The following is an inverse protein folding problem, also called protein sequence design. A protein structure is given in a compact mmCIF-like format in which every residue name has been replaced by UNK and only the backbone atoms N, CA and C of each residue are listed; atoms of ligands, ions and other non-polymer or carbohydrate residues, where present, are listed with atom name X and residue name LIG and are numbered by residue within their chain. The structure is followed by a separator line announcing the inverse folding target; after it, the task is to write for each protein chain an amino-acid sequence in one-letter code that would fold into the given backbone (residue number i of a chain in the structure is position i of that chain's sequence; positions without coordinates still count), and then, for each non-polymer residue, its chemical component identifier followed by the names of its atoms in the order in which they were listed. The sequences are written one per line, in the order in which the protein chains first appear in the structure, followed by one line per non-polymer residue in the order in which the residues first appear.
data_IF_325135766373
#
_entry.id   IF_325135766373
#
_cell.length_a   1.000
_cell.length_b   1.000
_cell.length_c   1.000
_cell.angle_alpha   90.00
_cell.angle_beta   90.00
_cell.angle_gamma   90.00
#
_symmetry.space_group_name_H-M   'P 1'
#
loop_
_entity.id
_entity.type
_entity.pdbx_description
1 polymer ?
#
# COMPACT_ATOMS: atom_id res chain seq x y z
N UNK A 1 -43.10 -11.12 33.74
CA UNK A 1 -42.36 -11.76 33.23
C UNK A 1 -41.47 -11.16 32.47
N UNK A 2 -40.71 -10.92 32.38
CA UNK A 2 -39.20 -10.25 32.18
C UNK A 2 -38.37 -11.64 31.14
N UNK A 3 -38.43 -11.35 29.90
CA UNK A 3 -37.76 -12.56 29.31
C UNK A 3 -36.48 -12.26 28.88
N UNK A 4 -35.89 -12.85 29.61
CA UNK A 4 -34.04 -13.38 29.44
C UNK A 4 -33.82 -13.66 27.65
N UNK A 5 -33.41 -12.40 27.09
CA UNK A 5 -32.90 -13.23 25.82
C UNK A 5 -31.26 -13.31 26.03
N UNK A 6 -31.08 -14.54 25.68
CA UNK A 6 -29.60 -15.04 25.93
C UNK A 6 -29.10 -14.47 24.30
N UNK A 7 -27.64 -14.20 25.75
CA UNK A 7 -26.72 -13.48 24.18
C UNK A 7 -26.07 -14.54 23.54
N UNK A 8 -26.67 -14.67 22.11
CA UNK A 8 -25.83 -15.73 21.48
C UNK A 8 -24.57 -15.40 20.97
N UNK A 9 -23.40 -15.65 21.59
CA UNK A 9 -22.01 -15.29 21.52
C UNK A 9 -21.72 -16.56 20.75
N UNK A 10 -21.45 -15.52 19.21
CA UNK A 10 -20.78 -15.96 18.19
C UNK A 10 -19.11 -16.32 18.85
N UNK A 11 -18.87 -17.27 19.13
CA UNK A 11 -17.56 -17.42 19.35
C UNK A 11 -16.94 -17.77 17.95
N UNK A 12 -15.77 -17.31 16.92
CA UNK A 12 -15.36 -17.62 16.07
C UNK A 12 -14.09 -18.69 16.62
N UNK A 13 -14.62 -20.43 16.24
CA UNK A 13 -13.52 -21.35 16.41
C UNK A 13 -12.51 -20.66 15.61
N UNK A 14 -11.29 -20.17 16.57
CA UNK A 14 -10.00 -19.92 15.79
C UNK A 14 -9.26 -21.29 15.28
N UNK A 15 -9.52 -21.07 13.42
CA UNK A 15 -8.63 -22.42 12.66
C UNK A 15 -7.49 -22.58 13.26
N UNK A 16 -6.53 -23.46 13.54
CA UNK A 16 -5.90 -23.83 14.05
C UNK A 16 -4.59 -23.26 13.00
N UNK A 17 -3.34 -22.59 13.02
CA UNK A 17 -2.89 -21.83 11.64
C UNK A 17 -1.52 -22.60 12.01
N UNK A 18 -0.84 -23.12 12.63
CA UNK A 18 0.36 -23.63 12.67
C UNK A 18 0.89 -23.04 13.48
N UNK A 19 2.59 -23.03 13.48
CA UNK A 19 3.58 -22.59 14.13
C UNK A 19 3.48 -21.04 13.87
N UNK A 20 3.15 -20.09 15.11
CA UNK A 20 3.34 -18.29 14.52
C UNK A 20 4.85 -18.24 14.36
N UNK A 21 4.69 -17.28 13.42
CA UNK A 21 5.85 -16.73 12.89
C UNK A 21 6.49 -15.54 12.78
N UNK A 22 7.69 -15.72 13.56
CA UNK A 22 8.07 -14.29 13.62
C UNK A 22 8.40 -12.98 12.73
N UNK A 23 8.48 -11.88 12.56
CA UNK A 23 8.55 -10.56 11.93
C UNK A 23 9.90 -10.93 11.74
N UNK A 24 10.74 -10.83 10.55
CA UNK A 24 12.10 -10.69 10.29
C UNK A 24 12.28 -9.34 10.80
N UNK A 25 11.96 -7.85 10.80
CA UNK A 25 12.34 -6.86 11.24
C UNK A 25 11.49 -6.37 12.19
N UNK A 26 11.75 -5.73 13.51
CA UNK A 26 10.96 -4.40 14.06
C UNK A 26 10.74 -3.71 13.32
N UNK A 27 10.06 -2.76 12.51
CA UNK A 27 9.65 -1.75 12.32
C UNK A 27 8.91 -0.61 13.51
N UNK A 28 10.05 0.42 13.13
CA UNK A 28 9.37 1.84 14.26
C UNK A 28 9.06 2.85 13.22
N UNK A 29 9.25 4.00 14.14
CA UNK A 29 9.19 5.43 12.88
C UNK A 29 10.52 5.81 12.23
N UNK A 30 11.54 5.14 13.06
CA UNK A 30 12.75 5.23 12.87
C UNK A 30 13.34 4.26 11.09
N UNK A 31 12.72 3.30 11.26
CA UNK A 31 12.73 2.16 10.34
C UNK A 31 11.97 1.95 9.60
N UNK A 32 10.64 2.15 9.34
CA UNK A 32 9.61 2.88 8.31
C UNK A 32 9.21 3.76 7.84
N UNK A 33 10.63 4.01 7.02
CA UNK A 33 10.34 5.42 5.81
C UNK A 33 10.74 4.79 4.66
N UNK A 34 11.17 5.47 3.62
CA UNK A 34 11.43 5.44 1.96
C UNK A 34 10.40 4.77 1.28
N UNK A 35 10.75 4.75 -0.08
CA UNK A 35 9.76 3.76 -0.63
C UNK A 35 9.32 1.98 -0.78
N UNK A 36 8.35 2.13 -0.36
CA UNK A 36 7.30 0.81 -0.55
C UNK A 36 7.06 0.15 -1.91
N UNK A 37 7.20 -0.86 -2.38
CA UNK A 37 6.12 -1.18 -3.42
C UNK A 37 5.24 -2.11 -3.22
N UNK A 38 4.49 -0.82 -3.57
CA UNK A 38 2.76 -1.19 -3.53
C UNK A 38 2.48 -2.38 -4.67
N UNK A 39 2.99 -3.68 -4.93
CA UNK A 39 2.72 -4.73 -5.64
C UNK A 39 1.38 -5.27 -6.03
N UNK A 40 1.05 -5.01 -7.50
CA UNK A 40 -0.53 -5.64 -7.53
C UNK A 40 0.05 -7.22 -7.83
N UNK A 41 -1.40 -8.09 -7.59
CA UNK A 41 -0.97 -9.19 -7.47
C UNK A 41 -0.96 -9.82 -8.73
N UNK A 42 -0.39 -11.16 -9.10
CA UNK A 42 -0.57 -11.71 -10.55
C UNK A 42 -1.78 -12.25 -10.82
N UNK A 43 -2.59 -12.45 -11.84
CA UNK A 43 -3.61 -12.85 -12.39
C UNK A 43 -3.33 -14.19 -13.25
N UNK A 44 -3.78 -15.13 -13.45
CA UNK A 44 -3.77 -15.97 -14.65
C UNK A 44 -4.76 -15.54 -15.81
N UNK A 45 -4.76 -16.12 -16.86
CA UNK A 45 -5.94 -16.09 -17.88
C UNK A 45 -7.01 -16.86 -17.15
N UNK A 46 -7.05 -17.56 -17.08
CA UNK A 46 -8.15 -18.07 -15.88
C UNK A 46 -8.85 -17.55 -14.81
N UNK A 47 -8.39 -16.51 -14.30
CA UNK A 47 -8.76 -15.38 -13.43
C UNK A 47 -7.99 -16.03 -11.59
N UNK A 48 -6.99 -17.00 -11.82
CA UNK A 48 -6.53 -17.86 -10.63
C UNK A 48 -4.92 -16.83 -10.39
N UNK A 49 -4.91 -17.14 -8.78
CA UNK A 49 -3.61 -16.66 -8.37
C UNK A 49 -2.12 -17.31 -9.47
N UNK A 50 -1.63 -16.76 -10.03
CA UNK A 50 0.19 -17.00 -10.38
C UNK A 50 0.57 -16.61 -9.85
N UNK A 51 0.85 -17.55 -8.63
CA UNK A 51 2.17 -17.82 -7.61
C UNK A 51 3.22 -17.24 -7.78
N UNK A 52 3.79 -18.60 -8.99
CA UNK A 52 4.68 -17.99 -9.23
C UNK A 52 5.38 -16.88 -9.93
N UNK A 53 4.71 -16.47 -10.41
CA UNK A 53 4.65 -15.02 -11.16
C UNK A 53 4.65 -14.08 -10.58
N UNK A 54 4.11 -13.98 -9.18
CA UNK A 54 3.71 -13.27 -8.08
C UNK A 54 5.00 -13.09 -7.16
N UNK A 55 5.30 -14.49 -7.31
CA UNK A 55 6.95 -14.58 -6.32
C UNK A 55 7.75 -13.65 -7.10
N UNK A 56 7.90 -14.22 -8.19
CA UNK A 56 9.13 -13.32 -8.96
C UNK A 56 8.89 -11.98 -8.89
N UNK A 57 8.03 -11.58 -9.45
CA UNK A 57 7.69 -10.26 -9.27
C UNK A 57 7.89 -9.18 -7.37
N UNK A 58 8.43 -10.02 -6.58
CA UNK A 58 8.04 -9.97 -5.29
C UNK A 58 9.89 -9.97 -4.92
N UNK A 59 10.41 -11.19 -5.44
CA UNK A 59 11.43 -10.91 -5.09
C UNK A 59 12.25 -10.09 -5.94
N UNK A 60 12.39 -9.73 -7.06
CA UNK A 60 12.88 -8.86 -7.88
C UNK A 60 12.87 -6.91 -7.23
N UNK A 61 11.33 -6.87 -6.50
CA UNK A 61 11.47 -5.35 -5.48
C UNK A 61 12.36 -5.97 -4.48
N UNK A 62 12.87 -7.32 -3.91
CA UNK A 62 13.34 -7.17 -2.84
C UNK A 62 15.06 -6.94 -2.90
N UNK A 63 15.36 -7.18 -4.42
CA UNK A 63 16.79 -7.12 -4.92
C UNK A 63 17.89 -5.95 -5.29
N UNK A 64 16.35 -5.04 -5.09
CA UNK A 64 16.39 -3.33 -5.65
C UNK A 64 17.25 -2.52 -5.00
N UNK A 65 17.17 -3.07 -3.31
CA UNK A 65 17.46 -2.20 -2.59
C UNK A 65 16.38 -1.53 -1.62
N UNK A 66 14.85 -1.57 -2.34
CA UNK A 66 14.01 -0.70 -1.26
C UNK A 66 13.69 -1.33 0.31
N UNK A 67 13.07 -0.28 0.66
CA UNK A 67 12.77 -0.84 2.33
C UNK A 67 12.43 -1.62 2.34
N UNK A 68 11.00 -2.16 1.84
CA UNK A 68 10.17 -3.08 1.98
C UNK A 68 9.14 -3.21 0.52
N UNK A 69 8.38 -4.66 1.10
CA UNK A 69 7.24 -4.73 -0.25
C UNK A 69 5.92 -4.80 0.79
N UNK A 70 4.77 -4.24 0.16
CA UNK A 70 3.88 -4.30 0.63
C UNK A 70 2.89 -4.81 -0.92
N UNK A 71 1.64 -5.72 -0.32
CA UNK A 71 0.19 -5.95 -1.01
C UNK A 71 -0.70 -6.07 -0.35
N UNK A 72 -1.92 -6.03 -1.28
CA UNK A 72 -3.57 -6.48 -0.34
C UNK A 72 -3.95 -4.89 -0.10
N UNK A 73 -3.25 -3.72 -0.92
CA UNK A 73 -3.82 -2.11 -1.09
C UNK A 73 -4.63 -2.09 -2.75
N UNK A 74 -4.93 -1.34 -2.69
CA UNK A 74 -5.37 -1.00 -3.98
C UNK A 74 -4.75 -1.61 -5.27
N UNK A 75 -3.45 -1.30 -5.32
CA UNK A 75 -2.70 -2.02 -6.52
C UNK A 75 -3.23 -3.54 -6.61
N UNK A 76 -2.92 -4.22 -5.14
CA UNK A 76 -3.07 -5.56 -4.71
C UNK A 76 -4.76 -5.52 -4.97
N UNK A 77 -5.54 -5.24 -4.89
CA UNK A 77 -7.03 -5.65 -5.79
C UNK A 77 -7.70 -6.29 -4.40
N UNK A 78 -7.72 -5.94 -3.16
CA UNK A 78 -7.64 -6.30 -1.84
C UNK A 78 -9.46 -6.39 -1.76
N UNK A 79 -9.95 -5.22 -2.60
CA UNK A 79 -11.27 -5.48 -3.09
C UNK A 79 -11.56 -6.49 -3.75
N UNK A 80 -11.23 -7.69 -4.31
CA UNK A 80 -11.51 -8.42 -5.69
C UNK A 80 -10.73 -9.49 -5.12
N UNK A 81 -10.73 -9.84 -3.73
CA UNK A 81 -10.01 -11.22 -3.78
C UNK A 81 -11.18 -11.86 -2.53
N UNK A 82 -11.21 -12.92 -2.80
CA UNK A 82 -11.61 -13.66 -1.38
C UNK A 82 -11.06 -14.18 -0.28
N UNK A 83 -11.15 -14.62 0.93
CA UNK A 83 -10.61 -14.66 2.23
C UNK A 83 -9.29 -15.72 1.68
N UNK A 84 -9.66 -16.96 0.61
CA UNK A 84 -8.86 -17.81 0.73
C UNK A 84 -7.64 -17.53 -0.37
N UNK A 85 -8.05 -16.91 -1.57
CA UNK A 85 -6.64 -16.21 -2.20
C UNK A 85 -6.01 -14.56 -1.65
N UNK A 86 -6.92 -14.12 -0.50
CA UNK A 86 -5.78 -13.13 0.60
C UNK A 86 -4.94 -14.05 1.22
N UNK A 87 -5.46 -15.24 1.62
CA UNK A 87 -4.52 -15.87 2.51
C UNK A 87 -3.61 -16.58 1.74
N UNK A 88 -3.81 -17.14 0.31
CA UNK A 88 -2.65 -17.49 -0.77
C UNK A 88 -1.45 -16.23 -1.30
N UNK A 89 -2.11 -15.11 -1.33
CA UNK A 89 -1.35 -14.16 -1.79
C UNK A 89 -0.26 -13.36 -0.82
N UNK A 90 -1.06 -12.77 0.43
CA UNK A 90 -0.52 -12.77 1.49
C UNK A 90 0.58 -13.73 2.18
N UNK A 91 0.81 -15.31 2.48
CA UNK A 91 1.78 -16.16 1.87
C UNK A 91 2.82 -15.87 1.52
N UNK A 92 2.26 -15.67 0.19
CA UNK A 92 3.79 -15.54 -1.48
C UNK A 92 4.18 -14.55 -0.70
N UNK A 93 4.11 -13.29 -0.84
CA UNK A 93 4.44 -11.92 -0.42
C UNK A 93 5.24 -11.91 0.88
N UNK A 94 5.02 -12.88 2.11
CA UNK A 94 5.66 -12.65 3.33
C UNK A 94 6.98 -13.34 3.18
N UNK A 95 6.33 -14.94 2.81
CA UNK A 95 7.62 -15.99 2.33
C UNK A 95 8.67 -15.55 1.34
N UNK A 96 8.29 -14.55 0.69
CA UNK A 96 9.44 -14.27 -0.45
C UNK A 96 10.27 -13.46 0.30
N UNK A 97 9.47 -12.52 0.59
CA UNK A 97 10.32 -11.04 1.12
C UNK A 97 11.18 -11.66 2.40
N UNK A 98 10.90 -12.28 2.93
CA UNK A 98 11.44 -12.84 4.30
C UNK A 98 13.01 -13.92 3.72
N UNK A 99 12.75 -14.81 2.65
CA UNK A 99 13.92 -15.17 2.13
C UNK A 99 14.95 -14.01 1.54
N UNK A 100 14.72 -12.73 0.90
CA UNK A 100 15.83 -12.00 0.71
C UNK A 100 15.83 -10.54 2.00
N UNK A 101 15.51 -11.41 3.08
CA UNK A 101 15.73 -10.59 4.43
C UNK A 101 15.23 -9.03 4.33
N UNK A 102 13.70 -8.78 3.79
CA UNK A 102 13.10 -7.81 3.78
C UNK A 102 11.57 -7.75 4.35
N UNK A 103 11.33 -6.65 5.03
CA UNK A 103 10.09 -6.41 5.77
C UNK A 103 9.09 -6.93 4.27
N UNK A 104 8.06 -7.37 4.83
CA UNK A 104 6.59 -7.54 4.50
C UNK A 104 5.39 -6.51 5.01
N UNK A 105 5.12 -6.01 4.06
CA UNK A 105 3.46 -4.70 4.86
C UNK A 105 2.51 -5.61 4.07
N UNK A 106 1.57 -6.12 5.14
CA UNK A 106 0.00 -6.68 4.67
C UNK A 106 -1.34 -5.83 4.98
N UNK A 107 -1.77 -5.46 3.30
CA UNK A 107 -3.00 -4.75 3.26
C UNK A 107 -4.34 -5.29 3.97
N UNK A 108 -4.81 -5.18 4.92
CA UNK A 108 -5.99 -6.48 5.92
C UNK A 108 -7.16 -4.96 5.58
N UNK A 109 -7.49 -3.97 4.95
CA UNK A 109 -8.72 -3.29 4.42
C UNK A 109 -9.82 -4.55 4.26
N UNK A 110 -11.25 -4.23 5.00
CA UNK A 110 -12.31 -4.48 4.48
C UNK A 110 -13.34 -3.98 4.77
N UNK A 111 -14.61 -4.37 4.29
CA UNK A 111 -15.94 -3.90 4.19
C UNK A 111 -16.51 -3.61 5.60
N UNK A 112 -16.03 -4.38 6.42
CA UNK A 112 -16.26 -4.39 8.06
C UNK A 112 -15.50 -4.93 9.15
N UNK A 113 -15.56 -4.59 10.18
CA UNK A 113 -14.70 -4.57 11.44
C UNK A 113 -13.93 -5.98 11.26
N UNK A 114 -14.97 -7.26 11.44
CA UNK A 114 -14.58 -8.69 12.11
C UNK A 114 -14.06 -8.89 10.68
N UNK A 115 -14.09 -8.56 8.79
CA UNK A 115 -13.63 -8.66 7.92
C UNK A 115 -12.22 -8.38 7.99
N UNK A 116 -11.90 -6.93 8.65
CA UNK A 116 -10.22 -6.29 8.87
C UNK A 116 -9.53 -7.31 9.75
N UNK A 117 -10.38 -7.66 10.86
CA UNK A 117 -9.77 -8.35 11.98
C UNK A 117 -9.32 -9.42 11.94
N UNK A 118 -10.16 -10.69 11.29
CA UNK A 118 -9.44 -12.06 10.34
C UNK A 118 -8.23 -11.20 9.84
N UNK A 119 -8.32 -10.94 8.75
CA UNK A 119 -7.24 -10.55 8.11
C UNK A 119 -6.10 -9.99 8.68
N UNK A 120 -6.15 -9.57 9.38
CA UNK A 120 -4.60 -8.63 10.38
C UNK A 120 -4.48 -9.88 11.50
N UNK A 121 -5.16 -10.42 11.94
CA UNK A 121 -4.86 -11.88 12.80
C UNK A 121 -3.90 -12.54 11.75
N UNK A 122 -4.81 -13.08 10.85
CA UNK A 122 -3.55 -13.92 9.59
C UNK A 122 -2.23 -13.34 9.41
N UNK A 123 -2.76 -12.04 8.88
CA UNK A 123 -1.23 -11.31 8.84
C UNK A 123 -0.31 -11.41 10.00
N UNK A 124 -0.42 -11.13 10.94
CA UNK A 124 0.22 -11.33 12.24
C UNK A 124 0.36 -12.99 12.38
N UNK A 125 -0.18 -13.61 12.30
CA UNK A 125 0.08 -15.09 12.28
C UNK A 125 1.16 -15.77 10.89
N UNK A 126 1.30 -15.32 10.27
CA UNK A 126 2.01 -15.81 9.10
C UNK A 126 3.52 -14.13 9.09
N UNK A 127 3.81 -14.16 10.13
CA UNK A 127 4.82 -13.28 10.28
C UNK A 127 4.76 -11.97 9.53
N UNK A 128 3.71 -11.24 9.07
CA UNK A 128 3.77 -9.80 8.40
C UNK A 128 5.18 -8.68 9.39
N UNK A 129 5.69 -8.11 9.02
CA UNK A 129 6.20 -7.03 9.25
C UNK A 129 5.58 -6.26 10.11
N UNK A 130 4.29 -5.60 8.91
CA UNK A 130 3.42 -4.04 9.44
C UNK A 130 2.29 -4.71 9.14
N UNK A 131 0.93 -4.20 9.11
CA UNK A 131 -0.46 -3.62 8.67
C UNK A 131 -0.85 -2.50 7.72
N UNK A 132 -1.36 -2.70 7.12
CA UNK A 132 -2.28 -1.51 6.98
C UNK A 132 -3.53 -1.56 6.67
N UNK A 133 -4.63 -0.72 7.11
CA UNK A 133 -5.86 -1.19 6.67
C UNK A 133 -6.15 0.99 6.86
N UNK A 134 -7.24 0.77 5.76
CA UNK A 134 -8.23 1.67 5.48
C UNK A 134 -9.30 1.76 6.58
N UNK A 135 -9.84 2.66 6.84
CA UNK A 135 -11.81 2.26 7.06
C UNK A 135 -12.62 1.71 6.20
N UNK A 136 -13.40 0.84 6.92
CA UNK A 136 -14.58 -0.13 5.86
C UNK A 136 -15.23 0.97 4.85
N UNK A 137 -15.05 0.68 3.25
CA UNK A 137 -15.05 2.29 2.55
C UNK A 137 -17.02 2.04 1.82
N UNK A 138 -17.75 0.50 1.93
CA UNK A 138 -18.95 0.86 1.48
C UNK A 138 -19.70 1.50 2.26
N UNK A 139 -20.22 1.86 3.50
CA UNK A 139 -21.09 2.69 3.93
C UNK A 139 -19.71 3.34 5.33
N UNK A 140 -19.95 4.93 5.02
CA UNK A 140 -18.91 6.02 5.63
C UNK A 140 -19.17 5.41 7.25
N UNK A 141 -18.41 5.29 7.60
CA UNK A 141 -17.82 4.96 9.19
C UNK A 141 -18.61 6.20 10.36
N UNK A 142 -19.35 6.36 11.20
CA UNK A 142 -19.75 7.26 12.14
C UNK A 142 -17.71 7.67 13.19
N UNK A 143 -18.37 9.07 13.32
CA UNK A 143 -17.17 9.58 13.82
C UNK A 143 -16.19 8.23 15.61
N UNK A 144 -17.55 8.08 16.05
CA UNK A 144 -17.63 7.74 17.25
C UNK A 144 -16.64 6.06 17.12
N UNK A 145 -17.01 5.57 16.11
CA UNK A 145 -16.53 3.97 15.60
C UNK A 145 -15.09 4.29 14.94
N UNK A 146 -14.71 4.91 14.58
CA UNK A 146 -13.29 5.25 14.35
C UNK A 146 -11.97 4.92 14.72
N UNK A 147 -12.32 5.47 16.25
CA UNK A 147 -11.33 4.80 17.03
C UNK A 147 -11.43 3.47 17.58
N UNK A 148 -12.57 2.70 18.04
CA UNK A 148 -12.92 1.50 18.06
C UNK A 148 -12.90 0.76 16.68
N UNK A 149 -12.73 1.08 15.88
CA UNK A 149 -12.56 0.04 14.43
C UNK A 149 -10.77 -0.37 14.16
N UNK A 150 -9.87 0.46 14.62
CA UNK A 150 -8.56 0.82 14.26
C UNK A 150 -7.75 0.18 15.63
N UNK A 151 -8.81 0.10 16.99
CA UNK A 151 -8.10 -0.40 18.02
C UNK A 151 -8.55 -1.91 18.16
N UNK A 152 -9.67 -2.83 16.95
CA UNK A 152 -9.86 -3.67 16.71
C UNK A 152 -9.24 -4.53 16.05
N UNK A 153 -8.89 -4.00 15.12
CA UNK A 153 -7.46 -4.21 14.32
C UNK A 153 -5.98 -4.30 15.02
N UNK A 154 -5.52 -3.49 15.83
CA UNK A 154 -4.75 -3.29 16.40
C UNK A 154 -4.67 -4.41 17.16
N UNK A 155 -5.48 -4.62 18.06
CA UNK A 155 -5.34 -5.75 18.57
C UNK A 155 -5.37 -7.30 18.07
N UNK A 156 -5.76 -7.53 16.31
CA UNK A 156 -5.47 -8.54 15.97
C UNK A 156 -4.22 -9.07 15.22
N UNK A 157 -3.43 -7.60 15.36
CA UNK A 157 -2.25 -7.46 14.51
C UNK A 157 -1.54 -7.81 15.82
N UNK A 158 -1.63 -8.13 16.76
CA UNK A 158 -0.62 -8.93 17.63
C UNK A 158 0.97 -8.00 17.73
N UNK A 159 0.67 -7.10 18.17
CA UNK A 159 1.80 -6.07 18.28
C UNK A 159 2.45 -5.50 17.02
N UNK A 160 2.49 -5.97 15.76
CA UNK A 160 2.87 -5.32 14.67
C UNK A 160 2.45 -3.86 14.39
N UNK A 161 3.76 -3.12 13.38
CA UNK A 161 3.29 -1.58 13.19
C UNK A 161 2.09 -1.69 11.92
N UNK A 162 1.20 -0.80 12.70
CA UNK A 162 -0.06 -0.32 12.11
C UNK A 162 0.11 0.86 11.42
N UNK A 163 -0.18 0.69 9.72
CA UNK A 163 0.07 1.82 8.90
C UNK A 163 -1.83 2.34 8.65
N UNK A 164 -1.98 3.37 8.59
CA UNK A 164 -3.15 3.74 8.47
C UNK A 164 -3.71 3.86 7.07
N UNK A 165 -3.87 3.71 6.14
CA UNK A 165 -4.34 4.55 4.90
C UNK A 165 -5.43 5.40 5.05
N UNK A 166 -5.22 6.21 5.16
CA UNK A 166 -5.76 7.55 5.23
C UNK A 166 -6.22 7.90 3.30
N UNK A 167 -7.40 7.69 3.19
CA UNK A 167 -8.01 7.41 1.51
C UNK A 167 -9.76 8.32 1.71
N UNK A 168 -9.88 9.40 0.90
CA UNK A 168 -11.16 9.54 0.38
C UNK A 168 -11.82 8.32 0.23
N UNK A 169 -11.21 7.07 -0.36
CA UNK A 169 -12.14 5.67 -1.21
C UNK A 169 -12.71 5.36 0.24
N UNK A 170 -12.28 5.75 1.35
CA UNK A 170 -12.96 5.11 2.31
C UNK A 170 -14.53 5.92 3.08
N UNK A 171 -14.82 6.99 2.23
CA UNK A 171 -15.68 8.11 2.33
C UNK A 171 -15.95 9.03 3.58
N UNK A 172 -14.80 9.08 4.26
CA UNK A 172 -14.28 9.98 5.14
C UNK A 172 -12.55 9.93 5.29
N UNK A 173 -11.93 10.99 5.27
CA UNK A 173 -10.99 11.47 5.38
C UNK A 173 -10.59 11.87 6.95
N UNK A 174 -9.55 11.16 7.70
CA UNK A 174 -9.45 11.17 8.83
C UNK A 174 -8.69 12.55 9.69
N UNK A 175 -9.47 13.81 10.57
CA UNK A 175 -9.16 14.72 11.49
C UNK A 175 -7.63 14.89 11.84
N UNK A 176 -7.35 15.54 12.12
CA UNK A 176 -6.14 15.60 13.14
C UNK A 176 -6.28 15.23 14.48
N UNK A 177 -7.32 15.67 14.83
CA UNK A 177 -8.27 14.83 16.02
C UNK A 177 -8.66 13.48 16.27
N UNK A 178 -9.05 12.87 14.99
CA UNK A 178 -9.03 11.57 15.13
C UNK A 178 -7.76 10.96 14.84
N UNK A 179 -6.56 11.19 14.22
CA UNK A 179 -5.12 10.44 14.41
C UNK A 179 -4.42 10.38 16.00
N UNK A 180 -4.72 11.90 16.22
CA UNK A 180 -4.31 11.94 17.68
C UNK A 180 -5.18 10.95 18.95
N UNK A 181 -6.12 10.72 18.54
CA UNK A 181 -7.32 9.82 19.35
C UNK A 181 -6.70 8.31 19.01
N UNK A 182 -6.38 8.34 17.77
CA UNK A 182 -5.96 6.98 17.61
C UNK A 182 -4.45 6.70 18.16
N UNK A 183 -3.72 7.41 17.72
CA UNK A 183 -2.21 7.45 18.42
C UNK A 183 -2.20 7.34 20.33
N UNK A 184 -3.25 8.17 20.63
CA UNK A 184 -3.36 7.63 22.07
C UNK A 184 -3.73 6.02 22.39
N UNK A 185 -4.67 5.71 21.91
CA UNK A 185 -5.36 4.56 22.24
C UNK A 185 -4.74 3.29 21.36
N UNK A 186 -3.32 3.52 20.46
CA UNK A 186 -2.80 2.47 20.12
C UNK A 186 -1.47 2.51 19.98
N UNK A 187 -0.42 1.82 20.50
CA UNK A 187 0.35 2.09 20.47
C UNK A 187 1.37 1.68 19.15
N UNK A 188 0.88 0.78 18.41
CA UNK A 188 1.75 0.54 17.20
C UNK A 188 1.00 1.22 16.07
N UNK A 189 0.45 2.36 16.33
CA UNK A 189 0.43 3.34 14.79
C UNK A 189 1.41 3.76 14.46
N UNK A 190 2.32 3.43 13.90
CA UNK A 190 3.50 4.29 12.93
C UNK A 190 3.68 5.05 11.93
N UNK A 191 2.60 4.68 11.02
CA UNK A 191 2.89 5.32 9.75
C UNK A 191 1.51 5.58 8.86
N UNK A 192 1.19 6.75 8.36
CA UNK A 192 -0.18 6.99 8.22
C UNK A 192 0.22 6.83 6.43
N UNK A 193 -0.32 6.43 5.65
CA UNK A 193 -0.26 6.73 3.85
C UNK A 193 -1.73 7.54 3.65
N UNK A 194 -0.83 8.56 3.21
CA UNK A 194 -2.33 9.62 2.78
C UNK A 194 -2.36 9.93 1.56
N UNK A 195 -3.37 9.91 0.47
CA UNK A 195 -4.31 10.23 -0.15
C UNK A 195 -4.57 11.73 -0.36
N UNK A 196 -4.56 11.65 -1.87
CA UNK A 196 -4.99 13.20 -2.34
C UNK A 196 -6.13 13.55 -1.96
N UNK A 197 -6.44 14.96 -1.48
CA UNK A 197 -7.54 15.26 -0.18
C UNK A 197 -7.39 14.76 1.27
N UNK A 198 -6.74 14.28 1.66
CA UNK A 198 -6.34 13.84 3.30
C UNK A 198 -5.14 14.75 3.63
N UNK A 199 -5.59 14.36 5.22
CA UNK A 199 -4.95 15.79 5.87
C UNK A 199 -3.02 15.71 5.50
N UNK A 200 -2.07 14.74 5.24
CA UNK A 200 -0.93 14.41 5.15
C UNK A 200 -0.48 15.26 4.06
N UNK A 201 -2.01 15.35 3.38
CA UNK A 201 -1.21 16.38 1.66
C UNK A 201 -0.98 17.37 1.85
N UNK A 202 -1.28 18.09 2.54
CA UNK A 202 -1.42 19.31 2.81
C UNK A 202 0.13 19.82 3.18
N UNK A 203 0.36 21.00 3.57
CA UNK A 203 1.66 21.21 4.15
C UNK A 203 1.46 21.74 5.46
N UNK A 204 0.68 22.01 6.37
CA UNK A 204 0.54 22.01 7.36
C UNK A 204 -0.17 20.40 8.13
N UNK A 205 -0.98 20.07 7.48
CA UNK A 205 -1.20 18.79 7.89
C UNK A 205 0.04 17.42 7.76
N UNK A 206 0.44 17.38 7.37
CA UNK A 206 1.95 16.99 7.23
C UNK A 206 3.02 17.22 8.06
N UNK A 207 3.11 18.52 8.50
CA UNK A 207 3.70 18.94 9.35
C UNK A 207 3.00 18.59 10.66
N UNK A 208 1.99 18.68 11.14
CA UNK A 208 1.19 18.43 11.94
C UNK A 208 1.01 16.80 12.42
N UNK A 209 0.79 16.09 11.67
CA UNK A 209 1.08 14.54 11.60
C UNK A 209 2.18 13.64 11.75
N UNK A 210 3.76 14.85 11.35
CA UNK A 210 4.99 14.12 11.66
C UNK A 210 5.66 14.13 12.89
N UNK A 211 5.04 14.98 13.69
CA UNK A 211 5.14 15.17 14.88
C UNK A 211 5.55 13.72 15.97
N UNK A 212 4.03 12.62 15.59
CA UNK A 212 3.65 11.38 15.98
C UNK A 212 3.92 10.23 15.50
N UNK A 213 3.83 10.26 14.08
CA UNK A 213 3.51 9.30 12.76
C UNK A 213 4.24 9.65 11.58
N UNK A 214 4.53 8.82 11.06
CA UNK A 214 5.55 8.56 9.65
C UNK A 214 4.71 8.96 8.96
N UNK A 215 4.60 10.30 7.86
CA UNK A 215 3.58 10.70 6.95
C UNK A 215 4.18 10.03 5.54
N UNK A 216 3.19 9.46 4.96
CA UNK A 216 3.66 8.29 3.52
C UNK A 216 3.08 9.30 2.50
N UNK A 217 3.52 9.81 1.63
CA UNK A 217 2.85 10.82 0.30
C UNK A 217 3.16 10.15 -0.85
N UNK A 218 2.60 10.41 -1.98
CA UNK A 218 3.39 10.48 -3.10
C UNK A 218 4.80 10.33 -3.39
N UNK A 219 5.77 10.06 -3.89
CA UNK A 219 6.89 10.89 -4.22
C UNK A 219 7.06 12.19 -5.31
N UNK A 220 5.73 12.56 -6.16
CA UNK A 220 5.52 13.67 -6.90
C UNK A 220 5.16 14.36 -5.78
N UNK A 221 5.13 14.34 -4.23
CA UNK A 221 4.73 15.38 -3.55
C UNK A 221 5.86 15.87 -2.56
N UNK A 222 7.10 15.20 -2.99
CA UNK A 222 7.99 14.83 -2.13
C UNK A 222 8.83 16.12 -1.91
N UNK A 223 9.16 16.86 -3.64
CA UNK A 223 9.56 18.58 -3.41
C UNK A 223 8.98 19.29 -2.45
N UNK A 224 8.08 19.03 -2.25
CA UNK A 224 6.40 20.24 -1.31
C UNK A 224 6.51 19.58 0.25
N UNK A 225 6.46 18.41 0.39
CA UNK A 225 5.84 18.44 1.72
C UNK A 225 6.97 17.35 2.54
N UNK A 226 8.10 17.05 2.10
CA UNK A 226 10.06 16.46 2.54
C UNK A 226 10.07 17.29 3.64
N UNK A 227 10.17 18.94 3.21
CA UNK A 227 10.20 20.11 4.14
C UNK A 227 9.32 19.77 5.47
N UNK A 228 8.37 19.43 5.46
CA UNK A 228 7.38 18.98 6.86
C UNK A 228 6.97 18.08 6.88
N UNK A 229 8.05 16.84 6.63
CA UNK A 229 8.18 15.73 7.56
C UNK A 229 7.86 14.63 6.68
N UNK A 230 7.31 14.58 5.52
CA UNK A 230 7.29 13.32 4.23
C UNK A 230 8.45 12.81 4.39
N UNK A 231 8.09 11.25 5.04
CA UNK A 231 9.33 10.61 4.92
C UNK A 231 9.56 8.97 4.21
N UNK A 232 8.28 9.23 3.13
CA UNK A 232 8.09 7.72 2.21
C UNK A 232 6.96 7.75 1.37
N UNK A 233 6.75 6.72 0.79
CA UNK A 233 5.76 6.23 0.09
C UNK A 233 5.30 4.96 0.05
N UNK A 234 4.49 4.75 -0.36
CA UNK A 234 3.89 3.25 -1.08
C UNK A 234 3.20 3.84 -2.61
N UNK A 235 4.75 3.22 -3.38
CA UNK A 235 4.43 3.69 -4.87
C UNK A 235 4.77 2.51 -5.94
N UNK A 236 4.43 3.02 -6.90
CA UNK A 236 4.41 2.33 -8.19
C UNK A 236 5.80 2.24 -9.00
N UNK A 237 6.58 3.63 -8.94
CA UNK A 237 7.38 3.83 -8.87
C UNK A 237 8.65 2.83 -9.06
N UNK A 238 8.48 1.91 -7.89
CA UNK A 238 9.48 0.85 -7.07
C UNK A 238 9.39 -0.42 -8.62
N UNK A 239 8.44 -0.69 -8.92
CA UNK A 239 8.39 -1.28 -9.93
C UNK A 239 8.23 -1.06 -11.72
N UNK A 240 8.37 0.20 -11.32
CA UNK A 240 8.65 1.08 -12.77
C UNK A 240 9.30 0.92 -13.23
N UNK A 241 10.12 1.70 -11.89
CA UNK A 241 11.57 1.98 -12.21
C UNK A 241 12.30 2.09 -11.11
N UNK A 242 12.80 1.04 -10.21
CA UNK A 242 13.47 1.38 -8.87
C UNK A 242 14.66 2.48 -8.78
N UNK A 243 15.64 2.31 -9.67
CA UNK A 243 16.67 2.94 -9.88
C UNK A 243 16.41 4.78 -9.71
N UNK A 244 15.37 5.07 -10.33
CA UNK A 244 14.86 6.39 -10.14
C UNK A 244 14.38 6.95 -8.62
N UNK A 245 13.66 5.96 -8.34
CA UNK A 245 12.59 5.98 -7.17
C UNK A 245 13.71 6.41 -6.01
N UNK A 246 15.00 5.44 -5.69
CA UNK A 246 15.91 5.48 -5.13
C UNK A 246 16.78 6.68 -5.05
N UNK A 247 16.85 6.79 -6.13
CA UNK A 247 17.59 8.17 -6.43
C UNK A 247 16.62 9.92 -5.78
N UNK A 248 15.25 9.66 -5.92
CA UNK A 248 14.16 10.39 -5.13
C UNK A 248 14.52 10.32 -4.16
N UNK A 249 14.25 8.74 -3.29
CA UNK A 249 14.21 8.57 -1.97
C UNK A 249 15.68 9.75 -1.45
N UNK A 250 16.75 9.14 -2.01
CA UNK A 250 18.08 9.61 -1.58
C UNK A 250 17.72 10.97 -1.10
N UNK A 251 17.52 11.99 -2.13
CA UNK A 251 17.47 13.26 -2.08
C UNK A 251 16.68 13.76 -1.11
N UNK A 252 15.08 13.10 -0.42
CA UNK A 252 14.44 13.11 -0.05
C UNK A 252 15.22 12.88 1.66
N UNK A 253 16.15 11.61 1.62
CA UNK A 253 17.16 11.36 3.08
C UNK A 253 17.87 12.59 2.94
N UNK A 254 18.79 13.00 2.05
CA UNK A 254 19.78 14.50 2.08
C UNK A 254 18.92 15.59 2.39
N UNK A 255 17.70 15.70 2.79
CA UNK A 255 17.01 16.88 2.28
C UNK A 255 17.44 17.67 0.89
N UNK A 256 17.42 17.38 -0.14
CA UNK A 256 17.89 18.04 -1.03
C UNK A 256 17.02 18.95 -1.71
N UNK A 257 16.20 19.43 -1.42
CA UNK A 257 14.98 19.68 -1.67
C UNK A 257 14.76 20.54 -3.33
N UNK A 258 16.13 20.86 -3.42
CA UNK A 258 16.53 21.72 -4.72
C UNK A 258 16.47 20.89 -5.51
N UNK A 259 17.01 19.36 -5.33
CA UNK A 259 17.27 18.67 -6.54
C UNK A 259 16.39 17.93 -6.76
N UNK A 260 15.21 17.64 -5.41
CA UNK A 260 13.74 16.94 -5.74
C UNK A 260 13.16 18.06 -6.78
N UNK A 261 13.03 19.43 -5.94
CA UNK A 261 11.89 20.22 -7.21
C UNK A 261 12.86 20.12 -8.64
N UNK A 262 14.15 19.93 -9.07
CA UNK A 262 14.30 19.94 -10.09
C UNK A 262 13.92 18.47 -11.17
N UNK A 263 13.71 17.82 -10.21
CA UNK A 263 13.12 16.44 -10.57
C UNK A 263 11.29 16.76 -11.01
N UNK A 264 10.47 17.33 -10.18
CA UNK A 264 9.26 17.28 -9.86
C UNK A 264 8.58 17.76 -11.29
N UNK A 265 9.41 18.63 -11.93
CA UNK A 265 8.65 18.66 -13.87
C UNK A 265 8.58 17.37 -14.70
N UNK A 266 9.23 16.55 -14.36
CA UNK A 266 9.51 15.30 -15.27
C UNK A 266 8.49 13.95 -14.71
N UNK A 267 7.80 13.83 -13.47
CA UNK A 267 6.89 13.00 -12.77
C UNK A 267 5.54 13.81 -12.67
N UNK A 268 5.41 15.09 -12.98
CA UNK A 268 4.74 15.82 -13.53
C UNK A 268 3.85 15.62 -14.93
N UNK A 269 4.84 15.97 -16.07
CA UNK A 269 4.91 15.30 -17.49
C UNK A 269 4.71 14.02 -17.31
N UNK A 270 4.76 12.94 -16.77
CA UNK A 270 4.39 11.41 -16.54
C UNK A 270 2.90 11.59 -16.50
N UNK A 271 2.82 12.02 -15.22
CA UNK A 271 1.19 12.70 -14.72
C UNK A 271 0.25 12.86 -15.65
N UNK A 272 0.33 13.94 -15.80
CA UNK A 272 0.03 14.50 -17.49
C UNK A 272 -0.35 13.69 -18.66
N UNK A 273 0.51 12.72 -18.78
CA UNK A 273 0.78 11.88 -20.22
C UNK A 273 -0.20 10.58 -20.16
N UNK A 274 -0.27 9.96 -18.96
CA UNK A 274 -1.33 9.41 -18.03
C UNK A 274 -2.56 9.42 -18.16
N UNK A 275 -3.20 11.11 -17.65
CA UNK A 275 -4.25 11.33 -17.59
C UNK A 275 -4.57 11.77 -18.59
N UNK A 276 -4.12 12.63 -19.73
CA UNK A 276 -4.27 12.86 -21.06
C UNK A 276 -4.69 11.19 -21.98
N UNK A 277 -3.81 10.58 -21.87
CA UNK A 277 -4.11 9.38 -22.52
C UNK A 277 -5.01 8.22 -22.39
N UNK A 278 -4.97 8.10 -20.84
CA UNK A 278 -5.23 6.76 -20.61
C UNK A 278 -6.44 7.15 -19.73
N UNK A 279 -7.09 8.39 -18.73
CA UNK A 279 -7.74 9.29 -18.01
C UNK A 279 -9.17 8.61 -18.27
N UNK A 280 -9.75 8.83 -19.44
CA UNK A 280 -11.18 8.42 -19.63
C UNK A 280 -11.23 6.25 -19.97
N UNK A 281 -9.83 6.12 -20.01
CA UNK A 281 -10.29 4.49 -19.77
C UNK A 281 -11.16 3.66 -19.01
N UNK A 282 -11.16 4.75 -17.79
CA UNK A 282 -11.90 3.95 -16.29
C UNK A 282 -10.73 2.81 -15.42
N UNK A 283 -9.45 3.17 -15.90
CA UNK A 283 -8.46 2.06 -15.21
C UNK A 283 -8.51 2.86 -13.76
N UNK A 284 -8.25 1.29 -12.87
CA UNK A 284 -7.86 1.46 -11.50
C UNK A 284 -6.43 1.89 -11.29
N UNK A 285 -6.11 1.85 -9.98
CA UNK A 285 -4.84 2.43 -9.86
C UNK A 285 -3.86 0.57 -10.58
N UNK A 286 -4.49 -0.57 -9.73
CA UNK A 286 -3.64 -1.67 -10.53
C UNK A 286 -3.38 -1.58 -12.24
N UNK A 287 -4.62 -1.41 -12.78
CA UNK A 287 -4.07 -0.96 -14.28
C UNK A 287 -3.03 -0.15 -15.01
N UNK A 288 -3.14 1.37 -14.02
CA UNK A 288 -1.88 1.79 -14.18
C UNK A 288 -0.63 1.70 -13.73
N UNK A 289 -1.14 0.12 -12.65
CA UNK A 289 0.82 0.13 -12.00
C UNK A 289 1.27 -1.28 -12.80
N UNK A 290 0.48 -2.20 -13.90
CA UNK A 290 0.78 -3.10 -13.93
C UNK A 290 1.23 -2.57 -15.56
N UNK A 291 0.33 -1.66 -16.65
CA UNK A 291 0.88 -0.74 -17.39
C UNK A 291 2.27 -0.05 -16.96
N UNK A 292 2.89 0.36 -16.15
CA UNK A 292 3.84 1.15 -15.99
C UNK A 292 4.80 -0.14 -16.05
N UNK A 293 4.98 -1.02 -14.90
CA UNK A 293 5.65 -1.95 -14.69
C UNK A 293 5.89 -2.83 -16.08
N UNK A 294 5.01 -2.99 -16.97
CA UNK A 294 5.33 -3.52 -18.36
C UNK A 294 6.06 -2.96 -19.30
N UNK A 295 5.49 -1.74 -19.05
CA UNK A 295 6.19 -0.85 -20.30
C UNK A 295 7.81 -0.41 -19.91
N UNK A 296 8.26 -0.30 -18.68
CA UNK A 296 9.61 -0.21 -18.23
C UNK A 296 10.24 -1.77 -18.39
N UNK A 297 9.13 -3.19 -18.63
CA UNK A 297 10.08 -4.11 -18.52
C UNK A 297 10.03 -4.85 -17.02
N UNK A 298 9.86 -4.26 -16.35
CA UNK A 298 10.56 -5.05 -14.62
C UNK A 298 9.45 -5.71 -14.13
N UNK A 299 8.28 -5.35 -14.20
CA UNK A 299 7.33 -7.19 -14.06
C UNK A 299 6.82 -7.69 -14.55
N UNK A 300 6.80 -8.86 -14.36
CA UNK A 300 6.06 -9.98 -15.60
C UNK A 300 4.82 -10.21 -15.35
N UNK A 301 4.15 -9.59 -14.44
CA UNK A 301 2.70 -10.21 -14.27
C UNK A 301 1.85 -9.98 -15.78
N UNK A 302 0.77 -10.37 -15.58
CA UNK A 302 0.27 -10.03 -17.10
C UNK A 302 -0.52 -8.44 -16.38
N UNK A 303 -1.32 -8.19 -17.68
CA UNK A 303 -1.89 -7.10 -17.76
C UNK A 303 -3.69 -7.06 -17.37
N UNK A 304 -3.88 -8.26 -16.70
CA UNK A 304 -5.00 -8.75 -16.00
C UNK A 304 -5.81 -7.91 -14.61
N UNK A 305 -6.52 -6.69 -15.04
CA UNK A 305 -7.42 -6.47 -13.68
C UNK A 305 -8.34 -7.45 -13.66
N UNK A 306 -8.87 -7.66 -12.22
CA UNK A 306 -9.97 -8.92 -11.83
C UNK A 306 -11.24 -7.75 -12.58
N UNK A 307 -12.27 -8.53 -13.01
CA UNK A 307 -13.64 -8.17 -13.84
C UNK A 307 -14.47 -7.56 -12.45
N UNK A 308 -15.21 -6.87 -12.50
CA UNK A 308 -15.47 -5.89 -13.58
C UNK A 308 -14.26 -4.80 -13.70
N UNK A 309 -13.22 -4.36 -13.20
CA UNK A 309 -12.51 -3.53 -13.26
C UNK A 309 -11.66 -3.65 -14.74
N UNK A 310 -10.84 -2.20 -15.19
CA UNK A 310 -10.71 -2.42 -17.13
C UNK A 310 -9.55 -2.29 -16.79
N UNK A 311 -9.07 -3.75 -17.85
CA UNK A 311 -7.35 -4.27 -17.75
C UNK A 311 -6.84 -3.13 -19.08
N UNK A 312 -5.54 -2.89 -18.66
CA UNK A 312 -4.98 -2.34 -20.09
C UNK A 312 -4.56 -2.95 -20.78
N UNK A 313 -4.09 -2.61 -22.15
CA UNK A 313 -4.03 -3.39 -23.20
C UNK A 313 -2.46 -3.29 -23.55
N UNK A 314 -1.88 -4.31 -24.44
CA UNK A 314 -0.31 -4.43 -24.82
C UNK A 314 -0.16 -2.86 -25.84
N UNK A 315 -0.94 -2.39 -26.65
CA UNK A 315 -1.07 -1.35 -26.99
C UNK A 315 -0.79 0.00 -26.00
N UNK A 316 -1.55 -0.35 -24.90
CA UNK A 316 -1.68 0.71 -24.14
C UNK A 316 0.41 0.88 -23.71
N UNK A 317 0.41 -0.51 -23.19
CA UNK A 317 1.97 -0.61 -22.73
C UNK A 317 2.67 -0.11 -23.49
N UNK A 318 2.42 -0.23 -25.15
CA UNK A 318 3.96 0.24 -26.32
C UNK A 318 3.78 1.83 -26.38
N UNK A 319 2.98 2.27 -26.03
CA UNK A 319 2.63 3.88 -26.05
C UNK A 319 3.03 4.49 -24.84
N UNK A 320 3.16 3.78 -23.89
CA UNK A 320 3.67 3.97 -22.25
C UNK A 320 5.01 4.03 -23.00
N UNK A 321 5.85 3.05 -23.29
CA UNK A 321 7.03 3.10 -23.29
C UNK A 321 7.54 4.02 -24.69
N UNK A 322 6.71 3.95 -25.75
CA UNK A 322 7.17 4.93 -26.79
C UNK A 322 7.12 6.74 -25.91
N UNK A 323 6.45 7.16 -25.19
CA UNK A 323 6.94 8.29 -24.32
C UNK A 323 7.92 8.14 -23.63
N UNK A 324 8.22 6.85 -22.92
CA UNK A 324 9.49 6.73 -22.21
C UNK A 324 10.76 6.98 -23.15
N UNK A 325 10.55 6.63 -24.34
CA UNK A 325 11.85 6.36 -24.91
C UNK A 325 11.87 7.93 -25.35
N UNK A 326 10.81 8.44 -25.85
CA UNK A 326 11.54 10.04 -26.10
C UNK A 326 11.69 11.19 -24.88
N UNK A 327 10.63 11.27 -23.78
CA UNK A 327 10.43 12.11 -22.49
C UNK A 327 10.93 11.72 -21.06
N UNK A 328 11.42 10.64 -21.12
CA UNK A 328 11.82 9.80 -19.66
C UNK A 328 12.41 8.30 -20.14
N UNK A 329 13.65 8.51 -20.92
CA UNK A 329 14.52 7.86 -21.46
C UNK A 329 14.96 6.67 -20.03
N UNK A 330 15.51 7.29 -18.69
CA UNK A 330 15.84 6.89 -17.78
C UNK A 330 14.98 5.76 -17.13
N UNK A 331 13.41 5.92 -17.26
CA UNK A 331 12.60 4.30 -17.07
C UNK A 331 12.61 3.33 -17.79
N UNK A 332 13.68 3.18 -18.39
CA UNK A 332 13.76 2.20 -19.44
C UNK A 332 15.48 1.90 -18.86
N UNK A 333 15.93 2.11 -18.44
CA UNK A 333 17.20 1.62 -17.59
C UNK A 333 17.06 0.92 -16.42
N UNK A 334 16.58 0.20 -15.97
CA UNK A 334 16.53 -1.01 -14.97
C UNK A 334 17.65 -1.50 -14.19
#
# INVERSE_FOLDING_TARGET
MRAQLGRLGYVPVAPDFGQKVEPVVTLDRESFVGPWAGLPVAWSDEDTFDEETFRRDVARCCEVGIPGVYSGGSSGEFYAMELDEFRQVTRALVDTCHTHDKPAMVGCTSTYTGGAVLRARWAAEIGADAIQVALPFWMEVADEEVVPFFRAVSRAADGRPLSIYDTKRAKKALTLAQHHAIMEAIPNYVMVKSNAGTLGTTVDGCQALSTFVNVFVSEHSWAELGPHGARGCCSAMVYWNPREVLELWRKLSDADWQALRTNAPRLQALSEFLAVNFGVRGFTDTAYDRMGGRAAGFLKTSLRSRAPYVSASRDDVERLRHWYEEHYPEMLQL
#
